data_IF_055919809981
#
_entry.id   IF_055919809981
#
_cell.length_a   1.000
_cell.length_b   1.000
_cell.length_c   1.000
_cell.angle_alpha   90.00
_cell.angle_beta   90.00
_cell.angle_gamma   90.00
#
_symmetry.space_group_name_H-M   'P 1'
#
loop_
_entity.id
_entity.type
_entity.pdbx_description
1 polymer ?
#
# COMPACT_ATOMS: atom_id res chain seq x y z
N UNK A 1 -6.67 -6.31 12.69
CA UNK A 1 -5.96 -6.79 11.34
C UNK A 1 -6.48 -5.65 9.95
N UNK A 2 -5.59 -5.77 9.29
CA UNK A 2 -6.01 -5.30 8.11
C UNK A 2 -6.64 -5.48 7.22
N UNK A 3 -8.04 -5.46 6.85
CA UNK A 3 -9.02 -5.72 6.00
C UNK A 3 -9.19 -5.21 4.89
N UNK A 4 -9.45 -3.72 4.97
CA UNK A 4 -9.81 -2.87 4.02
C UNK A 4 -7.92 -2.62 3.23
N UNK A 5 -8.11 -2.69 1.84
CA UNK A 5 -7.20 -1.92 0.77
C UNK A 5 -7.74 -1.16 -0.07
N UNK A 6 -7.22 -0.08 -0.90
CA UNK A 6 -7.79 1.03 -1.79
C UNK A 6 -6.46 1.37 -2.58
N UNK A 7 -6.65 0.97 -4.30
CA UNK A 7 -6.02 1.31 -4.99
C UNK A 7 -6.41 1.78 -6.10
N UNK A 8 -6.53 2.90 -6.69
CA UNK A 8 -6.91 3.63 -7.62
C UNK A 8 -8.32 3.21 -7.55
N UNK A 9 -9.56 3.45 -8.67
CA UNK A 9 -10.57 3.84 -7.90
C UNK A 9 -10.99 2.61 -7.72
N UNK A 10 -10.52 1.14 -6.85
CA UNK A 10 -10.62 0.17 -6.44
C UNK A 10 -11.04 0.11 -4.81
N UNK A 11 -11.72 -0.12 -4.38
CA UNK A 11 -11.73 -0.36 -3.01
C UNK A 11 -11.65 -2.33 -2.52
N UNK A 12 -11.05 -2.58 -1.97
CA UNK A 12 -11.25 -4.10 -1.66
C UNK A 12 -11.22 -4.15 -0.20
N UNK A 13 -12.53 -4.19 0.51
CA UNK A 13 -13.30 -4.55 1.90
C UNK A 13 -13.82 -6.21 2.22
N UNK A 14 -13.18 -6.82 3.54
CA UNK A 14 -13.23 -7.70 3.81
C UNK A 14 -13.91 -8.70 2.44
N UNK A 15 -12.60 -8.85 1.68
CA UNK A 15 -12.92 -10.17 0.37
C UNK A 15 -13.82 -9.67 -0.82
N UNK A 16 -14.54 -8.31 -0.49
CA UNK A 16 -15.29 -7.66 -1.07
C UNK A 16 -14.82 -6.47 -2.21
N UNK A 17 -15.06 -6.45 -3.39
CA UNK A 17 -14.41 -5.77 -4.52
C UNK A 17 -15.74 -4.60 -4.79
N UNK A 18 -15.13 -3.93 -4.19
CA UNK A 18 -15.81 -2.34 -5.32
C UNK A 18 -15.56 -1.36 -5.51
N UNK A 19 -15.64 -0.90 -6.76
CA UNK A 19 -15.35 0.48 -7.49
C UNK A 19 -15.75 1.76 -6.86
N UNK A 20 -14.81 2.46 -6.68
CA UNK A 20 -15.17 3.97 -6.27
C UNK A 20 -15.57 4.86 -7.42
N UNK A 21 -17.00 5.45 -7.58
CA UNK A 21 -16.94 6.33 -8.31
C UNK A 21 -16.14 7.83 -8.23
N UNK A 22 -16.66 8.75 -8.62
CA UNK A 22 -15.70 10.73 -8.90
C UNK A 22 -16.43 10.95 -7.83
N UNK A 23 -17.66 10.65 -7.44
CA UNK A 23 -18.27 10.96 -5.96
C UNK A 23 -17.75 10.32 -4.52
N UNK A 24 -16.83 8.96 -4.51
CA UNK A 24 -16.18 8.10 -3.51
C UNK A 24 -17.72 7.28 -3.32
N UNK A 25 -18.23 7.34 -4.65
CA UNK A 25 -19.41 6.21 -4.22
C UNK A 25 -19.07 4.47 -4.15
N UNK A 26 -19.61 3.73 -2.99
CA UNK A 26 -18.93 2.58 -3.35
C UNK A 26 -20.22 1.42 -4.44
N UNK A 27 -19.20 1.29 -5.69
CA UNK A 27 -20.72 0.30 -6.20
C UNK A 27 -19.34 -1.27 -6.08
N UNK A 28 -20.78 -2.55 -5.53
CA UNK A 28 -19.92 -3.80 -5.46
C UNK A 28 -19.85 -4.52 -6.94
N UNK A 29 -18.34 -4.70 -7.79
CA UNK A 29 -18.41 -5.04 -8.58
C UNK A 29 -17.87 -6.73 -8.68
N UNK A 30 -18.03 -7.34 -9.97
CA UNK A 30 -17.80 -8.27 -9.95
C UNK A 30 -16.93 -8.61 -10.95
N UNK A 31 -15.40 -8.38 -10.60
CA UNK A 31 -14.26 -8.60 -12.12
C UNK A 31 -12.93 -9.84 -11.33
N UNK A 32 -12.82 -10.63 -11.80
CA UNK A 32 -11.91 -11.51 -11.26
C UNK A 32 -10.61 -10.91 -11.41
N UNK A 33 -10.47 -10.58 -12.81
CA UNK A 33 -9.24 -10.08 -12.96
C UNK A 33 -8.55 -9.03 -11.64
N UNK A 34 -9.44 -8.05 -12.08
CA UNK A 34 -9.22 -6.72 -10.88
C UNK A 34 -9.01 -6.62 -9.45
N UNK A 35 -9.95 -8.43 -8.77
CA UNK A 35 -9.82 -8.98 -7.64
C UNK A 35 -8.78 -9.36 -7.17
N UNK A 36 -7.72 -10.37 -8.35
CA UNK A 36 -6.68 -10.94 -8.22
C UNK A 36 -5.51 -10.17 -7.90
N UNK A 37 -5.38 -9.27 -8.86
CA UNK A 37 -4.68 -7.85 -8.96
C UNK A 37 -4.40 -7.27 -7.82
N UNK A 38 -5.67 -6.91 -7.31
CA UNK A 38 -6.17 -6.40 -5.99
C UNK A 38 -5.03 -7.06 -4.84
N UNK A 39 -5.52 -8.02 -4.67
CA UNK A 39 -5.06 -9.40 -4.06
C UNK A 39 -3.75 -9.40 -3.48
N UNK A 40 -3.26 -9.44 -4.72
CA UNK A 40 -1.70 -9.63 -5.07
C UNK A 40 -1.12 -7.89 -3.83
N UNK A 41 -1.66 -7.56 -4.76
CA UNK A 41 -1.29 -5.76 -4.15
C UNK A 41 -1.33 -5.86 -2.91
N UNK A 42 -2.26 -5.80 -2.51
CA UNK A 42 -2.70 -6.08 -0.84
C UNK A 42 -1.89 -7.25 -0.29
N UNK A 43 -1.34 -8.06 -0.29
CA UNK A 43 -0.59 -9.26 0.20
C UNK A 43 1.00 -8.49 0.03
N UNK A 44 1.69 -8.01 -1.11
CA UNK A 44 2.58 -7.20 -1.43
C UNK A 44 2.57 -6.41 0.13
N UNK A 45 1.78 -5.04 0.01
CA UNK A 45 1.67 -4.06 1.33
C UNK A 45 1.42 -4.98 2.39
N UNK A 46 0.80 -5.82 2.75
CA UNK A 46 0.70 -6.57 4.38
C UNK A 46 2.68 -6.88 4.83
N UNK A 47 2.93 -7.56 3.39
CA UNK A 47 4.35 -8.18 3.89
C UNK A 47 5.44 -6.77 4.09
N UNK A 48 5.04 -5.92 3.52
CA UNK A 48 6.31 -4.97 3.07
C UNK A 48 6.06 -4.19 4.46
N UNK A 49 4.91 -4.28 5.07
CA UNK A 49 4.61 -3.78 6.57
C UNK A 49 5.29 -4.41 7.65
N UNK A 50 4.85 -5.60 7.76
CA UNK A 50 5.29 -6.91 8.42
C UNK A 50 6.79 -6.89 8.74
N UNK A 51 7.46 -6.72 7.50
CA UNK A 51 9.21 -6.48 7.07
C UNK A 51 9.30 -5.35 7.93
N UNK A 52 8.96 -4.18 8.02
CA UNK A 52 8.75 -2.60 8.74
C UNK A 52 8.89 -2.97 10.25
N UNK A 53 7.50 -3.53 10.66
CA UNK A 53 7.39 -3.46 12.04
C UNK A 53 8.49 -5.03 12.76
N UNK A 54 8.89 -5.83 11.76
CA UNK A 54 9.89 -6.26 12.39
C UNK A 54 11.41 -6.17 12.42
N UNK A 55 11.85 -5.60 10.93
CA UNK A 55 13.06 -4.97 11.35
C UNK A 55 13.23 -3.03 11.83
N UNK A 56 12.08 -2.96 12.29
CA UNK A 56 12.17 -1.45 12.63
C UNK A 56 13.25 -0.65 11.75
N UNK A 57 13.40 -1.17 9.96
CA UNK A 57 14.27 -0.03 9.53
C UNK A 57 13.37 0.29 8.51
N UNK A 58 13.01 1.51 8.30
CA UNK A 58 12.20 2.13 7.51
C UNK A 58 12.92 1.99 5.86
N UNK A 59 14.59 2.46 5.99
CA UNK A 59 15.12 2.86 5.02
C UNK A 59 16.45 1.47 4.77
N UNK A 60 17.26 1.67 3.88
CA UNK A 60 18.43 1.04 4.30
C UNK A 60 19.37 2.64 4.51
N UNK A 61 20.69 1.64 5.43
CA UNK A 61 21.38 3.22 5.82
C UNK A 61 21.82 3.78 4.13
N UNK A 62 22.31 3.24 3.59
CA UNK A 62 22.87 3.72 2.12
C UNK A 62 21.79 5.01 1.84
N UNK A 63 20.81 4.57 1.25
CA UNK A 63 19.90 5.80 1.01
C UNK A 63 19.60 6.60 2.02
N UNK A 64 19.69 6.66 3.22
CA UNK A 64 18.99 7.42 4.23
C UNK A 64 20.20 8.51 4.34
N UNK A 65 21.99 7.67 4.09
CA UNK A 65 23.15 8.69 4.26
C UNK A 65 23.27 9.62 2.93
N UNK A 66 22.47 8.86 1.63
CA UNK A 66 23.04 9.93 0.39
C UNK A 66 21.97 10.84 0.30
N UNK A 67 20.87 10.79 0.57
CA UNK A 67 19.86 12.04 0.66
C UNK A 67 19.66 12.50 1.67
N UNK A 68 19.82 11.78 2.99
CA UNK A 68 19.10 12.71 4.23
C UNK A 68 20.29 13.12 4.96
N UNK A 69 21.28 12.69 5.07
CA UNK A 69 22.62 13.65 5.98
C UNK A 69 23.72 14.51 5.28
N UNK A 70 23.47 14.73 3.60
CA UNK A 70 23.93 15.69 2.86
C UNK A 70 23.13 16.80 3.17
N UNK A 71 21.86 16.58 3.84
CA UNK A 71 20.92 18.55 3.58
C UNK A 71 21.68 19.21 4.67
N UNK A 72 22.04 18.40 6.33
CA UNK A 72 22.17 18.91 7.27
C UNK A 72 23.72 18.98 7.44
N UNK A 73 24.32 18.90 5.91
CA UNK A 73 25.35 19.96 5.92
C UNK A 73 25.93 21.04 5.04
N UNK A 74 25.49 22.55 5.82
CA UNK A 74 25.88 23.22 5.36
C UNK A 74 25.68 24.58 6.93
N UNK A 75 27.26 24.65 7.00
CA UNK A 75 27.67 25.58 7.86
C UNK A 75 26.61 27.28 8.27
#
# INVERSE_FOLDING_TARGET
QLIDFVYGDYHLSDGQLYQLDAHMNEEPIVDESSRELLSKRFNTFKNNNKRFYTSKQLFPDSIYTNYFKQAISKP
#
